data_IF_060506473120
#
_entry.id   IF_060506473120
#
_cell.length_a   1.000
_cell.length_b   1.000
_cell.length_c   1.000
_cell.angle_alpha   90.00
_cell.angle_beta   90.00
_cell.angle_gamma   90.00
#
_symmetry.space_group_name_H-M   'P 1'
#
loop_
_entity.id
_entity.type
_entity.pdbx_description
1 polymer ?
#
# COMPACT_ATOMS: atom_id res chain seq x y z
N UNK A 1 12.35 12.74 10.23
CA UNK A 1 11.06 13.34 11.02
C UNK A 1 10.07 13.64 9.72
N UNK A 2 10.77 14.10 8.51
CA UNK A 2 9.13 14.39 7.53
C UNK A 2 8.55 13.36 6.41
N UNK A 3 9.42 12.12 6.63
CA UNK A 3 8.75 11.07 5.95
C UNK A 3 7.32 10.38 6.47
N UNK A 4 7.73 9.79 7.92
CA UNK A 4 7.19 9.55 8.76
C UNK A 4 5.08 10.34 8.78
N UNK A 5 5.47 11.82 8.92
CA UNK A 5 3.86 12.83 8.31
C UNK A 5 3.42 12.40 7.20
N UNK A 6 4.01 11.88 6.15
CA UNK A 6 3.67 11.39 4.70
C UNK A 6 2.50 10.47 4.89
N UNK A 7 3.17 9.35 5.83
CA UNK A 7 2.44 7.91 5.98
C UNK A 7 1.11 8.15 6.65
N UNK A 8 0.19 8.69 5.88
CA UNK A 8 -1.28 8.72 6.66
C UNK A 8 -2.30 7.90 6.42
N UNK A 9 -1.99 7.47 4.92
CA UNK A 9 -3.02 6.34 4.84
C UNK A 9 -2.86 4.58 5.25
N UNK A 10 -4.11 4.02 5.75
CA UNK A 10 -3.69 2.66 5.87
C UNK A 10 -4.22 1.69 4.88
N UNK A 11 -3.16 1.03 4.78
CA UNK A 11 -3.36 0.11 3.50
C UNK A 11 -3.28 -1.38 4.08
N UNK A 12 -4.30 -2.52 3.22
CA UNK A 12 -3.80 -4.12 3.13
C UNK A 12 -3.41 -4.52 1.82
N UNK A 13 -2.03 -5.23 1.80
CA UNK A 13 -1.62 -5.96 1.02
C UNK A 13 -2.43 -7.13 0.63
N UNK A 14 -2.91 -7.79 -0.44
CA UNK A 14 -3.27 -9.15 -0.74
C UNK A 14 -2.17 -9.68 -1.82
N UNK A 15 -1.84 -10.60 -1.25
CA UNK A 15 -0.81 -11.77 -2.51
C UNK A 15 -1.58 -12.01 -3.72
N UNK A 16 -1.68 -12.74 -4.63
CA UNK A 16 -2.06 -13.37 -5.55
C UNK A 16 -2.57 -14.68 -5.20
N UNK A 17 -1.35 -15.46 -4.01
CA UNK A 17 -2.16 -16.72 -3.69
C UNK A 17 -3.21 -16.11 -2.10
N UNK A 18 -3.50 -15.12 -2.34
CA UNK A 18 -4.84 -14.79 -0.99
C UNK A 18 -3.78 -14.81 0.46
N UNK A 19 -2.50 -14.63 0.72
CA UNK A 19 -2.38 -14.20 1.88
C UNK A 19 -2.07 -12.40 1.75
N UNK A 20 -3.17 -11.82 3.18
CA UNK A 20 -3.20 -10.78 3.51
C UNK A 20 -2.71 -10.11 4.41
N UNK A 21 -1.96 -8.93 4.55
CA UNK A 21 -1.14 -8.32 5.37
C UNK A 21 -1.74 -7.04 5.64
N UNK A 22 -2.69 -6.88 6.66
CA UNK A 22 -3.07 -4.97 7.20
C UNK A 22 -2.53 -4.35 7.51
N UNK A 23 -3.38 -3.09 7.84
CA UNK A 23 -2.55 -1.76 8.79
C UNK A 23 -1.27 -1.63 7.99
N UNK A 24 -0.57 -1.69 7.22
CA UNK A 24 0.13 -0.76 6.74
C UNK A 24 0.25 0.26 6.44
N UNK A 25 1.18 1.04 6.74
CA UNK A 25 1.25 2.90 6.92
C UNK A 25 1.53 3.17 5.44
N UNK A 26 1.16 3.73 4.67
CA UNK A 26 1.27 4.39 3.27
C UNK A 26 1.24 5.77 2.98
N UNK A 27 2.18 6.24 1.88
CA UNK A 27 1.24 7.61 1.38
C UNK A 27 1.06 7.16 -0.06
N UNK A 28 -0.30 7.31 0.03
CA UNK A 28 -0.81 6.80 -1.48
C UNK A 28 -1.22 8.34 -2.22
N UNK A 29 -0.57 8.51 -3.54
CA UNK A 29 -0.38 9.30 -4.17
C UNK A 29 -0.65 8.88 -5.82
N UNK A 30 -1.35 10.32 -6.58
CA UNK A 30 -2.04 10.14 -7.78
C UNK A 30 -2.07 8.40 -8.65
N UNK A 31 -0.47 8.53 -8.75
CA UNK A 31 0.10 7.13 -9.94
C UNK A 31 0.98 6.74 -8.48
N UNK A 32 0.97 6.90 -7.73
CA UNK A 32 2.47 6.03 -6.87
C UNK A 32 1.92 5.59 -5.53
N UNK A 33 2.05 4.85 -5.00
CA UNK A 33 1.82 4.64 -3.50
C UNK A 33 3.67 4.26 -2.91
N UNK A 34 4.05 5.11 -2.02
CA UNK A 34 4.69 4.68 -0.94
C UNK A 34 5.02 3.80 0.28
N UNK A 35 5.64 2.77 0.53
CA UNK A 35 5.60 2.25 2.01
C UNK A 35 7.15 2.32 2.61
N UNK A 36 7.10 2.16 3.34
CA UNK A 36 8.12 2.06 4.64
C UNK A 36 8.53 1.32 5.21
N UNK A 37 8.26 -0.21 4.72
CA UNK A 37 8.28 -1.58 5.55
C UNK A 37 9.62 -2.04 4.40
N UNK A 38 10.57 -3.33 5.48
CA UNK A 38 11.34 -4.29 5.06
C UNK A 38 10.98 -5.48 5.34
N UNK A 39 9.82 -5.86 5.58
CA UNK A 39 9.46 -7.17 5.88
C UNK A 39 8.21 -7.72 5.43
N UNK A 40 8.01 -6.97 4.30
CA UNK A 40 6.71 -7.26 3.13
C UNK A 40 7.39 -6.71 2.02
N UNK A 41 7.66 -8.28 1.21
CA UNK A 41 7.49 -8.08 -0.62
C UNK A 41 6.59 -7.49 -1.15
N UNK A 42 6.26 -6.54 -2.20
CA UNK A 42 4.96 -6.27 -2.71
C UNK A 42 5.81 -6.52 -3.96
N UNK A 43 5.03 -7.47 -4.50
CA UNK A 43 4.81 -7.90 -6.78
C UNK A 43 4.35 -7.64 -7.64
N UNK A 44 4.66 -7.99 -8.35
CA UNK A 44 3.68 -7.30 -9.58
C UNK A 44 2.54 -8.00 -9.77
N UNK A 45 1.27 -7.24 -9.73
CA UNK A 45 -0.41 -8.27 -9.56
C UNK A 45 -0.56 -8.38 -8.33
N UNK A 46 0.24 -7.86 -7.12
CA UNK A 46 -0.51 -8.02 -5.90
C UNK A 46 -1.74 -7.03 -5.92
N UNK A 47 -2.44 -7.00 -4.75
CA UNK A 47 -3.45 -5.70 -4.58
C UNK A 47 -2.74 -4.87 -3.65
N UNK A 48 -3.33 -3.40 -3.36
CA UNK A 48 -3.06 -2.94 -2.72
C UNK A 48 -4.63 -2.08 -2.14
N UNK A 49 -5.16 -2.30 -1.10
CA UNK A 49 -6.09 -1.76 -0.80
C UNK A 49 -6.34 -1.00 0.41
N UNK A 50 -6.76 0.39 0.19
CA UNK A 50 -6.54 1.81 1.19
C UNK A 50 -8.00 1.71 1.71
N UNK A 51 -7.90 1.70 2.71
CA UNK A 51 -9.01 2.18 3.52
C UNK A 51 -8.92 3.74 4.60
N UNK A 52 -10.48 3.77 3.70
CA UNK A 52 -10.13 5.78 4.25
C UNK A 52 -11.01 5.50 5.74
N UNK A 53 -11.16 6.54 6.48
CA UNK A 53 -11.66 6.60 7.71
C UNK A 53 -13.07 7.05 7.54
N UNK A 54 -13.37 7.51 6.62
CA UNK A 54 -14.92 7.55 6.17
C UNK A 54 -15.84 6.48 5.21
N UNK A 55 -14.49 5.32 5.16
CA UNK A 55 -15.53 4.45 4.82
C UNK A 55 -14.79 4.31 3.38
N UNK A 56 -14.83 4.95 2.58
CA UNK A 56 -14.27 4.93 1.22
C UNK A 56 -13.35 3.49 1.10
N UNK A 57 -13.41 2.75 0.02
CA UNK A 57 -12.21 1.88 -0.15
C UNK A 57 -11.70 2.31 -1.78
N UNK A 58 -10.62 2.50 -1.75
CA UNK A 58 -9.79 2.32 -2.88
C UNK A 58 -8.83 1.10 -3.14
N UNK A 59 -9.11 0.12 -4.44
CA UNK A 59 -8.28 -0.55 -4.73
C UNK A 59 -7.06 -0.43 -5.74
N UNK A 60 -6.19 -0.71 -5.62
CA UNK A 60 -4.65 -0.81 -6.59
C UNK A 60 -3.88 -2.00 -7.09
N UNK A 61 -3.76 -2.29 -8.22
CA UNK A 61 -3.45 -3.53 -8.60
C UNK A 61 -1.88 -2.94 -8.67
N UNK A 62 -0.49 -3.57 -8.16
CA UNK A 62 0.67 -3.37 -8.31
C UNK A 62 1.23 -3.76 -9.58
N UNK A 63 1.77 -2.55 -10.19
CA UNK A 63 1.84 -2.37 -11.98
C UNK A 63 3.53 -2.80 -12.21
N UNK A 64 4.09 -1.42 -11.00
CA UNK A 64 5.62 -1.74 -10.74
C UNK A 64 5.79 -1.50 -9.49
N UNK A 65 6.59 -2.84 -9.04
CA UNK A 65 6.68 -2.74 -7.95
C UNK A 65 8.42 -1.99 -7.63
N UNK A 66 8.47 -1.47 -6.22
CA UNK A 66 9.72 -0.92 -6.10
C UNK A 66 10.34 0.05 -7.22
N UNK A 67 9.56 0.66 -7.79
CA UNK A 67 9.23 1.93 -8.92
C UNK A 67 10.91 2.62 -8.31
N UNK A 68 11.67 3.26 -9.34
CA UNK A 68 12.40 4.35 -9.04
C UNK A 68 11.97 5.83 -9.70
#
# INVERSE_FOLDING_TARGET
MAFAQMMRDTLSLVKRDGVRTDGIKGSVQKDKIFILRSDIAVERGDLLIRSMPHGGIEEYEVIEPNFR
#
